data_IF_452351037003
#
_entry.id   IF_452351037003
#
_cell.length_a   1.000
_cell.length_b   1.000
_cell.length_c   1.000
_cell.angle_alpha   90.00
_cell.angle_beta   90.00
_cell.angle_gamma   90.00
#
_symmetry.space_group_name_H-M   'P 1'
#
loop_
_entity.id
_entity.type
_entity.pdbx_description
1 polymer ?
#
# COMPACT_ATOMS: atom_id res chain seq x y z
N UNK A 1 -39.60 -3.22 -25.03
CA UNK A 1 -39.05 -4.16 -26.15
C UNK A 1 -37.46 -3.48 -26.20
N UNK A 2 -36.68 -4.49 -25.89
CA UNK A 2 -35.39 -3.93 -25.78
C UNK A 2 -34.95 -3.26 -27.45
N UNK A 3 -34.54 -1.77 -27.47
CA UNK A 3 -33.72 -1.46 -28.16
C UNK A 3 -32.64 -1.35 -28.54
N UNK A 4 -32.42 -2.54 -29.20
CA UNK A 4 -31.05 -3.01 -30.20
C UNK A 4 -31.15 -2.04 -31.16
N UNK A 5 -29.30 -1.44 -31.33
CA UNK A 5 -29.07 -0.10 -31.69
C UNK A 5 -29.56 0.95 -32.37
N UNK A 6 -30.00 1.52 -31.36
CA UNK A 6 -30.80 3.16 -31.41
C UNK A 6 -29.44 3.85 -30.73
N UNK A 7 -28.73 4.31 -31.95
CA UNK A 7 -27.94 5.19 -31.60
C UNK A 7 -28.04 7.10 -30.84
N UNK A 8 -29.16 6.52 -30.35
CA UNK A 8 -29.40 7.80 -29.82
C UNK A 8 -29.27 7.98 -28.38
N UNK A 9 -29.15 6.61 -27.93
CA UNK A 9 -29.25 6.20 -26.44
C UNK A 9 -27.93 6.47 -25.67
N UNK A 10 -28.04 7.07 -24.60
CA UNK A 10 -26.41 7.61 -23.93
C UNK A 10 -25.49 6.47 -23.73
N UNK A 11 -24.57 6.34 -23.91
CA UNK A 11 -23.25 5.39 -23.40
C UNK A 11 -22.38 5.51 -22.53
N UNK A 12 -21.54 4.35 -22.67
CA UNK A 12 -21.12 4.44 -21.32
C UNK A 12 -19.97 3.71 -21.45
N UNK A 13 -18.46 3.77 -20.87
CA UNK A 13 -17.19 2.93 -21.39
C UNK A 13 -16.85 2.57 -19.90
N UNK A 14 -16.51 1.47 -19.53
CA UNK A 14 -16.30 0.69 -18.33
C UNK A 14 -15.32 0.22 -18.23
N UNK A 15 -14.04 0.87 -17.59
CA UNK A 15 -12.62 0.10 -17.76
C UNK A 15 -12.21 -0.15 -16.08
N UNK A 16 -11.74 -1.71 -16.23
CA UNK A 16 -11.32 -2.52 -15.08
C UNK A 16 -9.77 -2.72 -15.31
N UNK A 17 -9.22 -2.47 -14.33
CA UNK A 17 -8.07 -3.43 -13.72
C UNK A 17 -7.87 -4.73 -13.10
N UNK A 18 -8.06 -5.58 -14.72
CA UNK A 18 -8.06 -7.05 -14.39
C UNK A 18 -7.31 -7.58 -12.80
N UNK A 19 -6.07 -7.08 -12.41
CA UNK A 19 -5.23 -7.56 -11.40
C UNK A 19 -6.48 -6.49 -9.86
N UNK A 20 -6.25 -6.02 -10.00
CA UNK A 20 -6.49 -5.25 -8.27
C UNK A 20 -8.27 -4.93 -8.93
N UNK A 21 -8.95 -5.17 -9.92
CA UNK A 21 -10.22 -4.98 -10.04
C UNK A 21 -10.84 -3.30 -10.07
N UNK A 22 -10.19 -2.46 -9.67
CA UNK A 22 -10.37 -0.62 -9.80
C UNK A 22 -10.90 -0.66 -11.07
N UNK A 23 -12.38 -0.26 -11.11
CA UNK A 23 -13.65 -0.23 -11.84
C UNK A 23 -13.70 1.63 -11.94
N UNK A 24 -13.68 1.90 -13.24
CA UNK A 24 -13.86 3.35 -13.53
C UNK A 24 -15.22 3.32 -14.76
N UNK A 25 -15.89 4.49 -14.49
CA UNK A 25 -17.20 4.39 -15.91
C UNK A 25 -17.36 5.46 -16.50
N UNK A 26 -17.09 5.99 -17.47
CA UNK A 26 -17.20 7.14 -17.91
C UNK A 26 -18.43 7.38 -19.22
N UNK A 27 -18.57 9.01 -19.33
CA UNK A 27 -19.95 8.45 -20.27
C UNK A 27 -18.92 9.06 -21.79
N UNK A 28 -19.18 8.63 -22.96
CA UNK A 28 -19.08 8.70 -24.05
C UNK A 28 -19.93 9.27 -25.37
N UNK A 29 -19.44 9.68 -26.30
CA UNK A 29 -20.18 9.73 -27.11
C UNK A 29 -21.22 8.75 -27.68
N UNK A 30 -22.32 8.80 -28.04
CA UNK A 30 -23.38 7.46 -28.92
C UNK A 30 -22.55 7.06 -30.03
N UNK A 31 -21.94 7.70 -30.51
CA UNK A 31 -21.11 6.91 -31.84
C UNK A 31 -20.12 6.30 -31.39
N UNK A 32 -19.26 6.30 -30.28
CA UNK A 32 -18.38 5.20 -29.87
C UNK A 32 -18.84 3.55 -29.56
N UNK A 33 -19.96 3.92 -29.57
CA UNK A 33 -20.19 2.67 -29.59
C UNK A 33 -19.79 1.62 -30.79
N UNK A 34 -19.26 2.52 -31.50
CA UNK A 34 -18.49 1.37 -33.15
C UNK A 34 -17.39 2.26 -33.11
N UNK A 35 -16.74 2.91 -32.29
CA UNK A 35 -15.34 3.19 -32.05
C UNK A 35 -14.41 1.85 -31.89
N UNK A 36 -13.04 1.99 -32.46
CA UNK A 36 -12.33 0.60 -32.41
C UNK A 36 -11.19 0.47 -30.77
N UNK A 37 -11.52 -0.53 -30.15
CA UNK A 37 -10.87 -0.45 -28.94
C UNK A 37 -10.05 0.37 -28.74
N UNK A 38 -9.15 0.22 -29.55
CA UNK A 38 -7.78 1.23 -29.71
C UNK A 38 -7.80 2.55 -29.84
N UNK A 39 -8.71 3.16 -30.49
CA UNK A 39 -9.27 5.08 -30.58
C UNK A 39 -9.77 4.63 -28.83
N UNK A 40 -10.94 4.14 -28.38
CA UNK A 40 -11.49 4.38 -27.22
C UNK A 40 -10.14 4.57 -26.11
N UNK A 41 -9.43 3.56 -25.93
CA UNK A 41 -7.99 4.16 -24.85
C UNK A 41 -7.18 5.24 -25.26
N UNK A 42 -6.85 5.58 -26.87
CA UNK A 42 -6.20 6.80 -26.92
C UNK A 42 -6.75 7.88 -26.77
N UNK A 43 -8.45 7.95 -26.81
CA UNK A 43 -9.17 9.07 -26.68
C UNK A 43 -9.87 9.73 -25.57
N UNK A 44 -10.11 8.12 -24.78
CA UNK A 44 -10.67 8.59 -23.33
C UNK A 44 -9.81 8.04 -22.17
N UNK A 45 -9.02 6.81 -22.04
CA UNK A 45 -7.61 6.52 -21.67
C UNK A 45 -6.41 7.23 -21.38
N UNK A 46 -6.29 7.39 -22.43
CA UNK A 46 -4.38 7.79 -22.48
C UNK A 46 -4.18 9.62 -22.28
N UNK A 47 -5.67 9.98 -22.86
CA UNK A 47 -5.45 11.48 -22.97
C UNK A 47 -6.80 11.95 -22.00
N UNK A 48 -7.49 11.36 -21.75
CA UNK A 48 -8.49 11.84 -20.81
C UNK A 48 -7.64 12.41 -19.60
N UNK A 49 -8.22 13.48 -19.06
CA UNK A 49 -7.52 14.42 -18.52
C UNK A 49 -8.99 14.14 -17.14
N UNK A 50 -8.38 13.90 -16.01
CA UNK A 50 -9.88 13.94 -15.15
C UNK A 50 -10.36 14.57 -14.72
N UNK A 51 -9.78 16.29 -14.42
CA UNK A 51 -10.48 17.10 -13.96
C UNK A 51 -11.77 17.68 -15.24
N UNK A 52 -10.86 17.61 -16.28
CA UNK A 52 -11.30 17.80 -17.84
C UNK A 52 -13.20 17.04 -17.65
N UNK A 53 -13.00 15.89 -17.88
CA UNK A 53 -13.78 14.81 -17.62
C UNK A 53 -14.96 14.93 -16.35
N UNK A 54 -14.49 15.23 -15.26
CA UNK A 54 -15.45 15.79 -14.89
C UNK A 54 -16.18 17.43 -14.94
N UNK A 55 -15.59 17.79 -14.89
CA UNK A 55 -16.21 19.51 -15.54
C UNK A 55 -17.00 19.28 -16.45
N UNK A 56 -17.09 18.50 -17.60
CA UNK A 56 -17.49 17.86 -18.78
C UNK A 56 -18.83 17.01 -18.15
N UNK A 57 -19.05 16.48 -17.31
CA UNK A 57 -20.12 15.38 -16.69
C UNK A 57 -20.06 14.08 -17.60
N UNK A 58 -18.49 13.53 -17.91
CA UNK A 58 -18.44 12.32 -18.36
C UNK A 58 -17.75 11.81 -16.83
N UNK A 59 -17.09 11.78 -16.22
CA UNK A 59 -16.89 11.58 -14.67
C UNK A 59 -17.50 11.69 -13.71
N UNK A 60 -17.41 10.98 -12.80
CA UNK A 60 -18.06 11.30 -11.50
C UNK A 60 -16.81 11.83 -11.18
N UNK A 61 -17.28 13.05 -9.93
CA UNK A 61 -16.22 13.56 -9.09
C UNK A 61 -15.27 12.36 -8.30
N UNK A 62 -16.14 11.39 -7.62
CA UNK A 62 -15.86 10.60 -6.85
C UNK A 62 -14.93 8.92 -7.30
N UNK A 63 -15.09 9.26 -8.72
CA UNK A 63 -14.49 8.45 -9.60
C UNK A 63 -12.98 8.84 -10.18
N UNK A 64 -12.79 10.24 -9.67
CA UNK A 64 -11.80 10.83 -10.55
C UNK A 64 -10.15 9.98 -10.01
N UNK A 65 -9.79 9.72 -9.10
CA UNK A 65 -9.43 9.41 -8.27
C UNK A 65 -8.93 7.81 -8.72
N UNK A 66 -9.97 6.56 -8.98
CA UNK A 66 -9.90 5.66 -9.68
C UNK A 66 -9.24 5.57 -10.84
N UNK A 67 -10.00 6.38 -12.12
CA UNK A 67 -9.65 6.81 -13.54
C UNK A 67 -8.06 7.22 -13.40
N UNK A 68 -7.30 8.08 -12.78
CA UNK A 68 -6.40 8.34 -12.56
C UNK A 68 -5.33 7.25 -12.14
N UNK A 69 -5.45 6.38 -11.19
CA UNK A 69 -5.03 5.47 -10.40
C UNK A 69 -4.61 4.13 -11.96
N UNK A 70 -6.05 4.08 -12.73
CA UNK A 70 -6.18 3.46 -13.88
C UNK A 70 -5.19 3.54 -14.65
N UNK A 71 -4.71 5.12 -15.06
CA UNK A 71 -3.80 5.80 -15.94
C UNK A 71 -2.30 4.97 -15.74
N UNK A 72 -1.98 5.51 -14.24
CA UNK A 72 -1.20 5.52 -13.85
C UNK A 72 -0.48 3.81 -13.89
N UNK A 73 -1.48 2.95 -13.73
CA UNK A 73 -1.21 1.51 -13.66
C UNK A 73 -0.83 0.55 -15.06
N UNK A 74 -2.04 1.29 -16.42
CA UNK A 74 -2.09 0.64 -17.52
C UNK A 74 -1.58 1.61 -18.25
N UNK A 75 -1.10 2.47 -18.27
CA UNK A 75 -0.26 3.35 -19.33
C UNK A 75 1.04 3.29 -19.36
N UNK A 76 2.16 4.09 -19.96
CA UNK A 76 3.49 3.94 -19.95
C UNK A 76 3.42 5.32 -19.72
N UNK A 77 4.23 5.93 -18.89
CA UNK A 77 4.69 7.02 -18.02
C UNK A 77 6.26 7.45 -18.45
N UNK A 78 6.23 8.93 -18.94
CA UNK A 78 7.41 9.53 -18.77
C UNK A 78 7.94 9.82 -17.63
N UNK A 79 9.27 10.77 -17.88
CA UNK A 79 9.91 11.02 -16.17
C UNK A 79 8.82 12.14 -15.86
N UNK A 80 8.45 13.06 -16.16
CA UNK A 80 7.52 14.17 -16.11
C UNK A 80 6.00 13.70 -15.83
N UNK A 81 5.52 12.65 -15.83
CA UNK A 81 4.58 11.93 -15.70
C UNK A 81 3.00 12.50 -16.42
N UNK A 82 3.94 12.24 -17.64
CA UNK A 82 3.14 12.47 -19.11
C UNK A 82 2.29 10.61 -19.16
N UNK A 83 1.38 10.20 -19.39
CA UNK A 83 0.69 9.02 -20.00
C UNK A 83 0.99 9.31 -21.41
N UNK A 84 1.22 8.13 -21.82
CA UNK A 84 1.93 7.43 -22.96
C UNK A 84 0.61 6.33 -23.60
N UNK A 85 1.37 5.37 -23.87
CA UNK A 85 0.42 4.49 -24.53
C UNK A 85 0.29 3.21 -23.29
N UNK A 86 -0.60 2.12 -24.15
CA UNK A 86 -0.56 0.53 -23.12
C UNK A 86 0.81 -0.05 -22.74
N UNK A 87 1.09 -0.22 -21.30
CA UNK A 87 2.33 -0.65 -21.54
C UNK A 87 2.31 -1.88 -22.16
N UNK A 88 3.27 -2.11 -22.85
CA UNK A 88 3.92 -3.66 -23.28
C UNK A 88 3.20 -5.10 -22.93
N UNK A 89 2.60 -5.48 -23.58
CA UNK A 89 2.40 -7.37 -23.11
C UNK A 89 0.55 -7.09 -22.32
N UNK A 90 0.13 -5.81 -22.41
CA UNK A 90 -0.97 -5.72 -21.73
C UNK A 90 -2.09 -6.14 -22.88
N UNK A 91 -3.04 -6.97 -22.57
CA UNK A 91 -3.81 -7.53 -22.84
C UNK A 91 -5.85 -7.21 -22.84
N UNK A 92 -6.64 -6.45 -24.05
CA UNK A 92 -7.45 -6.34 -23.55
C UNK A 92 -8.76 -7.04 -23.58
N UNK A 93 -9.77 -6.81 -22.87
CA UNK A 93 -10.54 -7.98 -22.85
C UNK A 93 -12.27 -7.48 -22.70
N UNK A 94 -13.47 -8.44 -22.88
CA UNK A 94 -14.45 -8.11 -22.84
C UNK A 94 -15.08 -9.46 -21.94
N UNK A 95 -15.60 -9.07 -20.50
CA UNK A 95 -15.59 -10.80 -19.74
C UNK A 95 -14.06 -11.63 -19.71
N UNK A 96 -14.76 -13.01 -20.85
CA UNK A 96 -13.42 -14.40 -20.77
C UNK A 96 -12.55 -13.45 -22.31
N UNK A 97 -13.50 -13.29 -22.70
CA UNK A 97 -12.66 -12.79 -24.55
C UNK A 97 -11.78 -11.96 -24.31
N UNK A 98 -10.37 -12.29 -25.45
CA UNK A 98 -9.88 -11.24 -25.47
C UNK A 98 -9.84 -10.26 -26.85
N UNK A 99 -10.06 -8.60 -26.45
CA UNK A 99 -10.41 -7.73 -27.75
C UNK A 99 -9.37 -7.45 -28.77
N UNK A 100 -10.04 -7.66 -29.70
CA UNK A 100 -8.54 -7.17 -30.97
C UNK A 100 -8.70 -5.50 -31.13
N UNK A 101 -7.80 -5.09 -30.94
CA UNK A 101 -7.82 -3.22 -30.63
C UNK A 101 -8.03 -3.02 -31.72
N UNK A 102 -8.57 -3.46 -33.08
CA UNK A 102 -8.91 -2.63 -34.24
C UNK A 102 -10.18 -3.03 -34.27
N UNK A 103 -10.87 -3.83 -33.38
CA UNK A 103 -11.95 -3.72 -33.99
C UNK A 103 -13.24 -2.79 -32.83
N UNK A 104 -14.36 -3.01 -32.90
CA UNK A 104 -15.19 -2.46 -31.73
C UNK A 104 -15.41 -4.06 -30.57
N UNK A 105 -15.28 -2.92 -29.08
CA UNK A 105 -15.67 -3.77 -28.09
C UNK A 105 -17.15 -4.15 -27.94
N UNK A 106 -17.18 -5.41 -27.47
CA UNK A 106 -18.84 -5.96 -27.39
C UNK A 106 -19.64 -4.39 -26.10
N UNK A 107 -21.08 -3.94 -26.82
CA UNK A 107 -21.79 -3.30 -26.78
C UNK A 107 -22.92 -3.72 -26.11
N UNK A 108 -23.45 -3.39 -24.96
CA UNK A 108 -24.57 -3.98 -24.40
C UNK A 108 -25.52 -3.46 -23.67
N UNK A 109 -27.17 -3.35 -24.45
CA UNK A 109 -27.63 -2.76 -23.52
C UNK A 109 -28.55 -2.84 -22.29
N UNK A 110 -28.63 -2.13 -21.74
CA UNK A 110 -28.41 -2.32 -19.93
C UNK A 110 -29.70 -1.30 -19.73
N UNK A 111 -30.46 -1.41 -18.67
CA UNK A 111 -31.75 -0.75 -17.86
C UNK A 111 -31.39 -0.47 -16.61
N UNK A 112 -30.74 1.04 -16.64
CA UNK A 112 -30.38 2.00 -15.54
C UNK A 112 -31.29 2.43 -14.97
N UNK A 113 -31.62 2.01 -13.75
CA UNK A 113 -33.00 2.88 -13.17
C UNK A 113 -34.21 2.79 -14.32
N UNK A 114 -34.73 3.86 -14.80
CA UNK A 114 -35.70 3.78 -15.49
C UNK A 114 -35.46 4.04 -17.21
N UNK A 115 -34.00 4.25 -17.51
CA UNK A 115 -33.55 4.19 -19.12
C UNK A 115 -32.55 3.60 -19.49
N UNK A 116 -32.77 3.60 -20.61
CA UNK A 116 -31.87 2.04 -21.64
C UNK A 116 -30.77 3.12 -21.74
N UNK A 117 -29.22 2.39 -21.82
CA UNK A 117 -28.04 2.68 -22.29
C UNK A 117 -27.11 2.13 -22.76
N UNK A 118 -26.24 2.47 -23.78
CA UNK A 118 -25.48 1.50 -24.06
C UNK A 118 -24.36 1.54 -23.04
N UNK A 119 -24.17 -0.14 -23.06
CA UNK A 119 -22.47 -0.15 -21.47
C UNK A 119 -21.53 -0.75 -22.68
N UNK A 120 -20.28 -0.77 -22.96
CA UNK A 120 -18.79 -0.86 -23.36
C UNK A 120 -17.94 -1.55 -22.19
N UNK A 121 -17.76 -2.66 -22.30
CA UNK A 121 -17.20 -3.07 -20.83
C UNK A 121 -15.89 -3.60 -21.02
N UNK A 122 -14.72 -3.12 -21.19
CA UNK A 122 -13.33 -2.92 -21.31
C UNK A 122 -12.45 -3.48 -19.87
N UNK A 123 -11.83 -4.63 -19.66
CA UNK A 123 -11.01 -4.50 -18.93
C UNK A 123 -9.44 -5.12 -19.30
N UNK A 124 -8.80 -4.57 -18.31
CA UNK A 124 -6.92 -4.46 -18.72
C UNK A 124 -6.50 -5.07 -17.99
N UNK A 125 -5.94 -6.42 -18.89
CA UNK A 125 -5.31 -7.52 -17.83
C UNK A 125 -3.90 -7.45 -18.41
N UNK A 126 -2.72 -6.90 -17.16
CA UNK A 126 -1.63 -6.46 -17.06
C UNK A 126 -0.80 -7.45 -16.66
N UNK A 127 -1.39 -9.04 -16.23
CA UNK A 127 -0.62 -9.90 -15.50
C UNK A 127 0.72 -10.28 -16.07
N UNK A 128 1.27 -10.70 -17.22
CA UNK A 128 1.94 -11.04 -17.86
C UNK A 128 3.01 -10.04 -18.40
N UNK A 129 2.66 -8.38 -17.78
CA UNK A 129 3.96 -7.29 -17.99
C UNK A 129 4.91 -7.04 -16.55
N UNK A 130 4.80 -7.95 -16.29
CA UNK A 130 6.06 -8.10 -15.36
C UNK A 130 6.48 -6.32 -14.64
N UNK A 131 7.64 -6.52 -14.21
CA UNK A 131 7.58 -4.69 -13.38
C UNK A 131 8.64 -3.69 -14.02
N UNK A 132 7.01 -2.98 -14.92
CA UNK A 132 7.52 -1.73 -15.78
C UNK A 132 7.23 -0.67 -15.71
N UNK A 133 7.07 -0.30 -14.06
CA UNK A 133 7.02 1.12 -13.82
C UNK A 133 8.28 1.81 -13.67
N UNK A 134 7.86 3.04 -14.68
CA UNK A 134 8.63 4.35 -14.04
C UNK A 134 8.28 4.99 -13.27
N UNK A 135 9.02 4.30 -12.23
CA UNK A 135 8.87 5.23 -11.01
C UNK A 135 8.65 6.84 -11.19
N UNK A 136 10.17 7.04 -11.41
CA UNK A 136 10.37 9.01 -11.68
C UNK A 136 9.22 9.24 -12.10
N UNK A 137 8.52 8.89 -13.19
CA UNK A 137 7.45 9.46 -13.80
C UNK A 137 6.04 9.40 -13.01
N UNK A 138 6.12 8.27 -12.27
CA UNK A 138 4.77 7.59 -11.22
C UNK A 138 5.08 8.47 -10.18
N UNK A 139 6.09 8.52 -9.77
CA UNK A 139 6.29 9.71 -8.15
C UNK A 139 6.20 11.45 -8.88
N UNK A 140 6.50 11.54 -9.94
CA UNK A 140 5.84 13.25 -10.30
C UNK A 140 4.46 12.88 -10.54
N UNK A 141 4.29 12.41 -11.28
CA UNK A 141 2.74 12.60 -11.44
C UNK A 141 2.10 12.77 -10.49
N UNK A 142 2.21 11.82 -9.22
CA UNK A 142 1.22 11.69 -7.88
C UNK A 142 1.87 12.81 -7.27
N UNK A 143 2.53 13.47 -7.17
CA UNK A 143 3.35 15.06 -6.35
C UNK A 143 2.56 15.89 -6.93
N UNK A 144 2.67 15.66 -8.13
CA UNK A 144 2.05 17.20 -8.76
C UNK A 144 0.66 17.61 -8.71
N UNK A 145 -0.36 16.22 -8.06
CA UNK A 145 -1.72 16.01 -7.90
C UNK A 145 -2.43 16.59 -6.91
N UNK A 146 -1.25 16.69 -6.04
CA UNK A 146 -1.34 16.54 -4.45
C UNK A 146 -0.40 17.97 -4.07
N UNK A 147 0.50 18.68 -4.87
CA UNK A 147 1.85 19.30 -4.56
C UNK A 147 1.31 20.54 -3.11
N UNK A 148 0.26 21.36 -3.36
CA UNK A 148 -0.47 21.94 -2.14
C UNK A 148 0.19 21.28 -0.83
N UNK A 149 -0.69 20.14 -0.46
CA UNK A 149 -0.65 19.01 0.56
C UNK A 149 0.40 18.79 1.04
N UNK A 150 0.79 18.29 -0.07
CA UNK A 150 3.10 17.95 0.43
C UNK A 150 3.87 18.91 0.83
N UNK A 151 3.52 20.15 0.09
CA UNK A 151 4.33 21.02 0.14
C UNK A 151 3.83 21.73 1.61
N UNK A 152 2.87 21.79 1.83
CA UNK A 152 2.19 22.07 3.26
C UNK A 152 2.82 21.35 4.69
N UNK A 153 2.95 19.93 4.14
CA UNK A 153 3.91 18.93 4.90
C UNK A 153 4.86 19.19 4.97
N UNK A 154 5.80 19.18 4.43
CA UNK A 154 7.25 19.47 4.23
C UNK A 154 7.68 20.85 5.27
N UNK A 155 6.35 22.32 4.61
CA UNK A 155 6.96 22.78 5.64
C UNK A 155 6.33 22.97 7.04
N UNK A 156 5.26 22.21 7.25
CA UNK A 156 5.21 22.04 8.56
C UNK A 156 6.54 21.16 9.36
N UNK A 157 6.46 19.81 8.76
CA UNK A 157 8.06 19.40 9.47
C UNK A 157 8.86 19.90 9.55
N UNK A 158 9.68 20.59 8.56
CA UNK A 158 10.37 21.96 8.35
C UNK A 158 10.59 23.48 9.62
N UNK A 159 9.36 22.95 9.93
CA UNK A 159 9.14 24.84 10.62
C UNK A 159 8.80 25.88 9.57
N UNK A 160 9.03 25.82 8.43
CA UNK A 160 9.93 27.10 7.05
C UNK A 160 11.27 27.59 7.35
N UNK A 161 11.79 26.41 7.98
CA UNK A 161 13.16 26.95 7.47
C UNK A 161 14.20 25.38 7.77
N UNK A 162 15.28 25.21 7.43
CA UNK A 162 16.63 24.04 7.41
C UNK A 162 17.64 24.75 6.93
N UNK A 163 18.56 24.81 7.81
CA UNK A 163 20.16 25.01 7.02
C UNK A 163 20.53 24.38 5.98
N UNK A 164 20.56 22.92 6.18
CA UNK A 164 21.55 22.01 5.12
C UNK A 164 20.19 20.88 4.59
N UNK A 165 20.48 20.13 3.41
CA UNK A 165 20.38 19.13 3.31
C UNK A 165 20.17 17.96 3.76
N UNK A 166 20.63 18.17 5.18
CA UNK A 166 21.07 16.97 6.43
C UNK A 166 19.80 17.29 7.52
N UNK A 167 19.19 18.63 7.80
CA UNK A 167 18.69 18.72 8.68
C UNK A 167 17.18 19.20 8.04
N UNK A 168 16.88 19.29 6.68
CA UNK A 168 15.89 18.81 6.03
C UNK A 168 15.54 17.33 5.83
N UNK A 169 16.57 16.65 6.02
CA UNK A 169 16.40 15.27 5.56
C UNK A 169 15.81 14.59 6.83
N UNK A 170 16.64 14.81 8.31
CA UNK A 170 16.23 14.76 9.57
C UNK A 170 15.13 14.97 10.25
N UNK A 171 14.08 16.19 9.90
CA UNK A 171 13.07 16.76 10.40
C UNK A 171 12.17 16.39 9.53
N UNK A 172 12.01 15.82 8.46
CA UNK A 172 11.11 15.37 7.49
C UNK A 172 10.92 13.58 7.46
N UNK A 173 11.92 12.81 8.17
CA UNK A 173 12.34 12.05 8.43
C UNK A 173 11.36 11.27 9.94
N UNK A 174 11.96 12.45 10.91
CA UNK A 174 11.49 12.79 11.92
C UNK A 174 9.96 12.69 11.99
N UNK A 175 9.31 13.82 11.35
CA UNK A 175 7.79 14.05 11.17
C UNK A 175 7.00 12.59 10.66
N UNK A 176 7.64 11.88 9.62
CA UNK A 176 7.42 10.58 9.20
C UNK A 176 7.07 9.58 10.49
N UNK A 177 8.48 9.10 10.67
CA UNK A 177 8.61 8.38 12.05
C UNK A 177 7.53 8.57 13.23
N UNK A 178 7.22 9.95 13.58
CA UNK A 178 5.63 10.44 14.31
C UNK A 178 4.81 10.12 14.34
N UNK A 179 4.56 9.77 12.82
CA UNK A 179 3.74 9.45 12.55
C UNK A 179 3.01 7.82 13.34
N UNK A 180 1.78 7.63 13.27
CA UNK A 180 1.12 6.24 13.75
C UNK A 180 1.76 4.53 13.06
N UNK A 181 2.20 4.16 13.80
CA UNK A 181 2.47 2.84 13.25
C UNK A 181 1.24 1.70 12.61
N UNK A 182 0.60 1.21 11.88
CA UNK A 182 -0.83 0.90 11.81
C UNK A 182 -1.14 -0.07 10.59
N UNK A 183 -2.05 -0.35 11.24
CA UNK A 183 -3.22 -1.31 9.42
C UNK A 183 -4.78 -0.94 9.52
N UNK A 184 -4.94 -0.78 10.67
CA UNK A 184 -6.51 -0.55 10.96
C UNK A 184 -7.03 0.51 9.37
N UNK A 185 -6.42 1.59 9.12
CA UNK A 185 -6.50 2.75 7.72
C UNK A 185 -6.66 1.22 6.41
N UNK A 186 -6.31 0.18 6.29
CA UNK A 186 -6.45 -0.69 5.42
C UNK A 186 -7.89 -1.47 5.19
N UNK A 187 -8.98 -0.96 6.28
CA UNK A 187 -10.24 -1.55 6.34
C UNK A 187 -10.93 -0.20 7.07
N UNK A 188 -10.65 0.68 6.94
CA UNK A 188 -11.24 2.23 7.15
C UNK A 188 -11.47 3.02 5.62
N UNK A 189 -12.32 3.94 5.74
CA UNK A 189 -12.40 5.21 4.33
C UNK A 189 -12.38 4.12 3.29
N UNK A 190 -10.61 4.48 3.12
CA UNK A 190 -10.53 4.28 1.40
C UNK A 190 -10.71 2.72 1.53
N UNK A 191 -10.08 2.07 2.20
CA UNK A 191 -9.85 0.30 2.37
C UNK A 191 -8.36 0.01 1.05
N UNK A 192 -7.78 0.55 1.83
CA UNK A 192 -5.98 0.52 0.35
C UNK A 192 -5.68 -0.97 0.51
N UNK A 193 -5.75 -1.58 -0.05
CA UNK A 193 -4.89 -3.72 0.79
C UNK A 193 -3.54 -2.73 1.12
N UNK A 194 -2.80 -1.93 0.45
CA UNK A 194 -1.46 -1.94 0.06
C UNK A 194 -1.51 -0.22 0.02
N UNK A 195 -0.71 0.97 0.17
CA UNK A 195 -0.70 2.40 0.24
C UNK A 195 0.66 2.88 -0.56
N UNK A 196 -0.13 3.07 -1.94
CA UNK A 196 1.38 4.10 -2.42
C UNK A 196 2.62 5.16 -1.62
N UNK A 197 3.30 5.42 -1.73
CA UNK A 197 3.85 6.77 -1.25
C UNK A 197 3.26 8.14 -0.97
N UNK A 198 2.80 8.51 -2.07
CA UNK A 198 1.70 10.04 -1.76
C UNK A 198 0.51 9.01 -1.08
N UNK A 199 -0.01 7.61 -1.08
CA UNK A 199 -1.16 7.57 -0.68
C UNK A 199 -0.87 7.41 1.37
N UNK A 200 0.38 7.18 1.45
CA UNK A 200 0.61 6.94 2.75
C UNK A 200 1.09 8.54 2.95
N UNK A 201 1.75 9.49 2.24
CA UNK A 201 1.36 11.15 2.77
C UNK A 201 0.40 11.56 2.94
N UNK A 202 -0.35 11.22 2.31
CA UNK A 202 -1.96 12.12 2.37
C UNK A 202 -2.05 10.96 3.83
N UNK A 203 -2.59 9.89 3.86
CA UNK A 203 -2.96 8.96 4.94
C UNK A 203 -2.31 10.09 6.41
N UNK A 204 -0.85 10.19 6.28
CA UNK A 204 -0.27 10.95 7.50
C UNK A 204 -0.49 12.09 7.61
N UNK A 205 -0.80 12.90 6.68
CA UNK A 205 -1.80 14.14 6.81
C UNK A 205 -3.12 14.16 7.43
N UNK A 206 -3.68 13.15 7.19
CA UNK A 206 -5.24 12.71 7.92
C UNK A 206 -5.09 12.65 9.16
N UNK A 207 -3.58 12.40 9.78
CA UNK A 207 -3.43 12.06 10.98
C UNK A 207 -3.68 10.80 11.56
N UNK A 208 -3.48 9.85 10.44
CA UNK A 208 -3.39 8.48 10.46
C UNK A 208 -1.85 7.79 10.52
N UNK A 209 -1.55 6.54 10.03
CA UNK A 209 -0.42 6.09 9.94
C UNK A 209 -0.14 5.46 8.58
N UNK A 210 0.84 4.24 8.72
CA UNK A 210 1.73 3.31 7.87
C UNK A 210 2.42 2.31 8.37
N UNK A 211 2.83 1.26 8.10
CA UNK A 211 3.28 0.10 8.16
C UNK A 211 4.75 0.75 7.36
N UNK A 212 5.90 0.14 7.81
CA UNK A 212 7.41 0.20 7.46
C UNK A 212 7.53 -0.07 5.63
N UNK A 213 7.21 -0.41 5.16
CA UNK A 213 7.40 0.03 4.29
C UNK A 213 6.80 1.00 2.97
N UNK A 214 5.62 1.27 3.82
CA UNK A 214 5.07 2.36 3.36
C UNK A 214 5.33 3.77 3.67
N UNK A 215 5.64 3.90 4.90
CA UNK A 215 6.35 4.70 5.34
C UNK A 215 8.10 5.31 4.76
N UNK A 216 9.02 4.42 4.54
CA UNK A 216 9.86 4.55 3.99
C UNK A 216 9.83 4.93 2.35
N UNK A 217 9.02 4.56 1.79
CA UNK A 217 8.15 5.42 0.32
C UNK A 217 7.66 6.40 0.30
N UNK A 218 7.40 6.51 1.70
CA UNK A 218 6.83 8.21 1.71
C UNK A 218 7.55 9.17 1.81
N UNK A 219 9.10 8.88 2.91
CA UNK A 219 10.13 9.41 2.62
C UNK A 219 10.57 9.46 1.66
N UNK A 220 11.29 8.41 0.87
CA UNK A 220 11.52 8.64 -0.10
C UNK A 220 11.07 9.25 -1.51
N UNK A 221 9.84 9.44 -1.47
CA UNK A 221 8.82 10.45 -2.53
C UNK A 221 8.81 11.64 -2.11
N UNK A 222 8.99 11.99 -0.89
CA UNK A 222 9.50 13.56 -0.62
C UNK A 222 10.92 14.01 -1.18
N UNK A 223 11.80 12.99 -0.23
CA UNK A 223 13.42 13.55 -0.87
C UNK A 223 13.98 13.48 -2.65
N UNK A 224 13.10 12.38 -3.10
CA UNK A 224 13.35 12.31 -4.51
C UNK A 224 12.65 13.76 -5.31
N UNK A 225 11.56 14.51 -4.78
CA UNK A 225 11.09 15.23 -4.87
C UNK A 225 11.92 16.76 -4.66
N UNK A 226 13.14 16.51 -3.83
CA UNK A 226 14.07 17.33 -3.69
C UNK A 226 15.39 16.88 -3.94
N UNK A 227 15.55 15.95 -5.16
CA UNK A 227 16.69 15.19 -5.80
C UNK A 227 17.69 14.90 -4.36
N UNK A 228 17.50 14.53 -3.72
CA UNK A 228 18.27 13.62 -2.27
C UNK A 228 18.59 12.40 -3.16
N UNK A 229 19.73 12.12 -3.45
CA UNK A 229 20.50 10.59 -3.62
C UNK A 229 19.95 9.51 -2.39
N UNK A 230 19.33 8.42 -2.50
CA UNK A 230 19.21 7.72 -1.22
C UNK A 230 18.59 6.17 -2.35
N UNK A 231 19.13 4.97 -1.67
CA UNK A 231 19.03 3.71 -1.91
C UNK A 231 18.45 2.88 -0.92
N UNK A 232 17.87 1.82 -1.49
CA UNK A 232 16.81 0.84 -0.32
C UNK A 232 17.89 -0.02 0.68
N UNK A 233 17.67 0.43 1.56
CA UNK A 233 17.89 -1.01 2.44
C UNK A 233 17.55 -1.48 3.12
N UNK A 234 17.57 -3.45 3.02
CA UNK A 234 16.91 -4.47 3.06
C UNK A 234 17.00 -4.63 5.28
N UNK A 235 15.98 -5.26 5.82
CA UNK A 235 16.69 -5.19 6.96
C UNK A 235 15.39 -6.76 7.31
N UNK A 236 15.72 -7.50 7.92
CA UNK A 236 13.98 -8.13 9.43
C UNK A 236 15.54 -9.21 10.22
N UNK A 237 14.41 -9.99 11.18
CA UNK A 237 14.71 -10.62 12.30
C UNK A 237 15.58 -11.65 11.54
N UNK A 238 16.95 -12.24 12.43
CA UNK A 238 17.79 -12.85 12.38
C UNK A 238 18.42 -13.40 10.66
N UNK A 239 17.91 -12.47 10.17
CA UNK A 239 18.64 -12.32 8.43
C UNK A 239 20.49 -11.98 8.75
N UNK A 240 20.67 -13.09 9.13
CA UNK A 240 21.97 -12.99 9.63
C UNK A 240 23.05 -13.65 7.58
N UNK A 241 24.08 -12.87 7.79
CA UNK A 241 24.87 -13.36 6.19
C UNK A 241 24.28 -12.12 5.48
N UNK A 242 25.40 -12.76 3.83
CA UNK A 242 25.00 -11.93 2.92
C UNK A 242 23.75 -12.05 2.40
N UNK A 243 23.27 -10.52 2.02
CA UNK A 243 21.48 -10.60 1.29
C UNK A 243 21.60 -11.87 0.12
N UNK A 244 20.68 -12.27 0.00
CA UNK A 244 20.49 -13.88 -1.21
C UNK A 244 20.00 -13.18 -2.56
N UNK A 245 20.28 -11.92 -2.80
CA UNK A 245 19.55 -10.93 -4.09
C UNK A 245 18.93 -11.94 -5.21
N UNK A 246 19.79 -12.98 -5.48
CA UNK A 246 19.33 -14.01 -7.03
C UNK A 246 18.13 -14.43 -6.17
N UNK A 247 17.85 -14.96 -5.02
CA UNK A 247 16.53 -15.91 -4.61
C UNK A 247 15.75 -14.96 -4.54
N UNK A 248 15.85 -14.05 -3.67
CA UNK A 248 14.77 -12.78 -3.39
C UNK A 248 14.13 -12.46 -5.00
N UNK A 249 14.84 -12.33 -5.77
CA UNK A 249 14.37 -12.18 -7.13
C UNK A 249 13.49 -13.25 -7.84
N UNK A 250 14.01 -14.54 -7.48
CA UNK A 250 13.32 -15.42 -7.77
C UNK A 250 11.96 -15.49 -7.43
N UNK A 251 11.83 -15.33 -6.46
CA UNK A 251 10.38 -14.81 -5.72
C UNK A 251 9.39 -13.99 -5.81
N UNK A 252 10.12 -13.36 -6.63
CA UNK A 252 9.69 -11.94 -7.26
C UNK A 252 8.65 -12.39 -8.65
N UNK A 253 9.39 -13.24 -9.41
CA UNK A 253 9.21 -13.79 -10.69
C UNK A 253 8.22 -14.89 -10.56
N UNK A 254 8.48 -15.66 -9.61
CA UNK A 254 8.05 -17.09 -9.77
C UNK A 254 6.49 -16.75 -9.00
N UNK A 255 6.41 -15.96 -7.92
CA UNK A 255 5.56 -16.14 -6.48
C UNK A 255 5.34 -17.44 -6.21
N UNK A 256 6.30 -18.35 -5.76
CA UNK A 256 6.58 -19.66 -5.27
C UNK A 256 7.26 -18.97 -3.91
N UNK A 257 6.74 -19.06 -2.72
CA UNK A 257 7.16 -18.72 -1.33
C UNK A 257 7.57 -20.30 -0.46
N UNK A 258 7.23 -21.06 -0.86
CA UNK A 258 7.22 -22.92 -0.13
C UNK A 258 8.40 -22.82 0.28
N UNK A 259 8.37 -22.63 1.27
CA UNK A 259 9.56 -23.12 2.18
C UNK A 259 10.67 -22.03 1.93
N UNK A 260 10.17 -20.80 1.41
CA UNK A 260 11.44 -19.17 1.53
C UNK A 260 11.40 -18.96 2.52
N UNK A 261 10.62 -18.91 3.51
CA UNK A 261 10.54 -18.53 5.06
C UNK A 261 12.00 -17.73 5.30
N UNK A 262 13.38 -18.39 5.42
CA UNK A 262 14.41 -18.70 5.50
C UNK A 262 15.38 -17.39 4.42
N UNK A 263 14.51 -16.91 3.45
CA UNK A 263 15.20 -15.87 2.19
C UNK A 263 14.23 -14.47 2.60
N UNK A 264 12.81 -15.37 2.68
CA UNK A 264 11.85 -13.74 3.12
C UNK A 264 12.42 -13.00 4.42
N UNK A 265 12.98 -13.36 5.14
CA UNK A 265 13.11 -12.87 6.46
C UNK A 265 14.33 -11.33 6.43
N UNK A 266 15.04 -11.56 5.10
CA UNK A 266 16.35 -10.31 4.73
C UNK A 266 15.35 -9.04 4.24
N UNK A 267 13.97 -9.48 3.89
CA UNK A 267 13.25 -7.97 3.10
C UNK A 267 11.59 -7.82 3.80
N UNK A 268 12.01 -8.32 5.32
CA UNK A 268 10.34 -7.82 6.02
C UNK A 268 10.60 -6.40 6.29
N UNK A 269 11.58 -5.71 6.20
CA UNK A 269 11.72 -4.24 6.62
C UNK A 269 12.47 -3.69 5.85
N UNK A 270 12.21 -2.09 5.86
CA UNK A 270 12.85 -1.57 4.69
C UNK A 270 13.29 -0.28 5.11
N UNK A 271 14.16 0.36 4.75
CA UNK A 271 14.61 1.54 5.10
C UNK A 271 15.58 2.64 4.18
N UNK A 272 16.34 3.39 4.21
CA UNK A 272 16.77 4.03 3.51
C UNK A 272 18.07 4.33 3.77
N UNK A 273 19.25 4.02 2.74
CA UNK A 273 20.92 4.95 2.69
C UNK A 273 20.75 6.42 1.79
N UNK A 274 21.04 7.33 2.58
CA UNK A 274 21.28 8.81 2.03
C UNK A 274 22.79 8.78 1.59
N UNK A 275 23.12 9.69 0.37
CA UNK A 275 24.25 9.93 0.62
C UNK A 275 24.24 11.58 0.15
N UNK A 276 24.54 12.13 1.59
CA UNK A 276 24.56 14.18 1.32
C UNK A 276 25.95 14.22 1.71
N UNK A 277 26.19 14.97 0.85
CA UNK A 277 27.79 15.64 0.97
C UNK A 277 29.06 14.86 1.01
N UNK A 278 29.17 13.31 0.17
CA UNK A 278 29.70 11.94 0.57
C UNK A 278 29.80 11.33 1.51
N UNK A 279 29.02 11.82 2.35
CA UNK A 279 28.37 11.01 3.34
C UNK A 279 27.12 9.99 2.92
N UNK A 280 27.33 8.49 3.86
CA UNK A 280 26.34 7.90 4.09
C UNK A 280 25.74 7.92 5.65
N UNK A 281 24.32 8.06 5.12
CA UNK A 281 23.20 8.11 6.34
C UNK A 281 22.13 7.25 5.99
N UNK A 282 22.29 6.68 6.95
CA UNK A 282 21.20 4.94 7.22
C UNK A 282 20.11 6.06 7.95
N UNK A 283 18.59 6.06 7.34
CA UNK A 283 17.66 6.69 8.15
C UNK A 283 16.25 5.54 8.00
N UNK A 284 15.74 5.59 9.37
CA UNK A 284 14.96 4.53 9.61
C UNK A 284 13.71 5.14 10.28
N UNK A 285 13.01 5.89 9.39
CA UNK A 285 11.44 6.70 10.09
C UNK A 285 10.09 5.88 9.98
N UNK A 286 10.83 4.47 10.09
CA UNK A 286 9.29 3.59 10.50
C UNK A 286 8.56 3.52 11.94
N UNK A 287 9.11 3.72 12.72
CA UNK A 287 8.71 3.50 14.02
C UNK A 287 8.12 2.16 14.38
N UNK A 288 6.96 2.27 15.08
CA UNK A 288 6.39 1.03 16.02
C UNK A 288 6.93 0.51 16.87
N UNK A 289 8.26 -0.64 17.17
CA UNK A 289 8.90 -0.26 18.23
C UNK A 289 10.29 -0.41 17.69
N UNK A 290 10.59 0.15 15.94
CA UNK A 290 11.62 0.69 15.65
C UNK A 290 12.38 2.01 16.41
N UNK A 291 13.33 1.89 16.64
CA UNK A 291 13.75 3.17 17.58
C UNK A 291 14.30 4.28 16.20
N UNK A 292 13.92 5.45 16.19
CA UNK A 292 14.40 6.34 15.03
C UNK A 292 15.72 6.44 14.93
N UNK A 293 16.31 5.88 13.69
CA UNK A 293 17.39 6.04 13.31
C UNK A 293 18.19 6.79 12.45
N UNK A 294 18.82 7.60 12.57
CA UNK A 294 19.44 8.92 11.89
C UNK A 294 21.54 8.61 11.58
N UNK A 295 21.96 7.63 11.18
CA UNK A 295 23.39 7.34 11.66
C UNK A 295 23.99 7.56 10.34
N UNK A 296 25.43 8.24 10.82
CA UNK A 296 25.94 8.38 9.56
C UNK A 296 27.71 8.11 10.05
N UNK A 297 28.31 7.78 9.03
CA UNK A 297 29.45 7.78 8.98
C UNK A 297 29.71 6.09 9.39
N UNK A 298 30.41 5.95 10.16
CA UNK A 298 31.21 4.63 11.66
C UNK A 298 29.82 4.00 11.52
N UNK A 299 28.99 4.68 12.05
CA UNK A 299 27.73 4.10 12.86
C UNK A 299 26.95 3.45 11.55
N UNK A 300 26.50 4.11 10.82
CA UNK A 300 25.74 3.55 9.84
C UNK A 300 26.56 2.05 8.97
N UNK A 301 27.96 2.59 9.17
CA UNK A 301 28.74 1.12 8.28
C UNK A 301 28.94 0.11 9.30
N UNK A 302 29.05 0.61 10.50
CA UNK A 302 28.84 -0.82 11.54
C UNK A 302 27.34 -1.31 10.78
N UNK A 303 26.38 -1.10 10.98
CA UNK A 303 25.00 -1.63 10.44
C UNK A 303 25.17 -1.98 9.00
N UNK A 304 25.51 -1.74 8.50
CA UNK A 304 25.29 -1.96 6.78
C UNK A 304 26.53 -2.85 6.77
N UNK A 305 27.75 -3.21 7.39
CA UNK A 305 28.77 -4.01 6.85
C UNK A 305 28.10 -5.84 6.94
N UNK A 306 28.42 -5.90 5.54
CA UNK A 306 27.60 -7.43 5.46
C UNK A 306 28.86 -8.46 5.82
N UNK A 307 30.25 -8.08 5.98
CA UNK A 307 30.97 -8.85 6.52
C UNK A 307 30.79 -8.83 8.28
N UNK A 308 30.45 -7.99 9.00
CA UNK A 308 30.27 -8.06 10.16
C UNK A 308 29.33 -7.25 10.62
N UNK A 309 27.99 -8.45 10.63
CA UNK A 309 27.10 -6.95 10.68
C UNK A 309 26.66 -6.84 12.32
N UNK A 310 26.50 -5.80 12.58
CA UNK A 310 25.74 -5.12 13.85
C UNK A 310 24.34 -5.31 14.30
N UNK A 311 24.15 -6.11 15.09
CA UNK A 311 22.40 -6.50 14.93
C UNK A 311 21.65 -5.15 15.73
N UNK A 312 20.84 -4.71 15.39
CA UNK A 312 19.75 -3.50 15.93
C UNK A 312 18.82 -4.35 16.98
N UNK A 313 18.51 -4.65 18.07
CA UNK A 313 17.53 -5.08 18.84
C UNK A 313 16.11 -4.40 19.04
N UNK A 314 15.34 -5.09 18.55
CA UNK A 314 13.90 -4.21 18.27
C UNK A 314 13.08 -5.37 19.31
N UNK A 315 12.00 -4.18 19.54
CA UNK A 315 11.09 -5.28 20.12
C UNK A 315 9.71 -5.41 19.55
N UNK A 316 9.45 -6.86 19.26
CA UNK A 316 8.35 -6.66 18.63
C UNK A 316 7.07 -7.38 19.20
N UNK A 317 6.42 -6.41 19.87
CA UNK A 317 4.96 -7.14 20.27
C UNK A 317 5.37 -7.92 21.43
N UNK A 318 5.26 -8.99 21.81
CA UNK A 318 5.98 -9.85 23.16
C UNK A 318 7.56 -10.20 23.21
N UNK A 319 8.17 -10.02 22.24
CA UNK A 319 9.59 -10.20 22.71
C UNK A 319 10.47 -9.37 21.82
N UNK A 320 11.84 -9.53 22.10
CA UNK A 320 13.08 -8.74 21.13
C UNK A 320 13.17 -9.74 20.17
N UNK A 321 14.02 -9.14 18.74
CA UNK A 321 14.66 -9.57 18.28
C UNK A 321 15.79 -8.96 17.55
N UNK A 322 16.82 -9.72 16.74
CA UNK A 322 17.91 -8.79 16.47
C UNK A 322 17.63 -8.59 14.66
N UNK A 323 17.66 -7.21 14.63
CA UNK A 323 17.54 -6.72 13.20
C UNK A 323 18.47 -6.28 12.45
N UNK A 324 19.01 -7.19 11.66
CA UNK A 324 20.11 -6.78 10.31
C UNK A 324 19.47 -6.30 9.49
N UNK A 325 20.49 -5.02 8.84
CA UNK A 325 20.20 -4.19 7.59
C UNK A 325 21.34 -4.73 6.84
N UNK A 326 21.24 -4.48 5.59
CA UNK A 326 21.64 -4.90 4.11
C UNK A 326 21.11 -4.27 3.24
N UNK A 327 21.98 -3.30 2.40
CA UNK A 327 22.53 -3.15 0.89
C UNK A 327 21.66 -3.30 0.10
N UNK A 328 20.52 -2.94 -0.57
CA UNK A 328 19.73 -3.66 -1.05
C UNK A 328 19.91 -2.75 -2.59
N UNK A 329 19.89 -4.32 -3.66
CA UNK A 329 19.26 -3.19 -5.22
C UNK A 329 18.04 -2.27 -4.73
N UNK A 330 18.20 -1.21 -5.83
CA UNK A 330 17.26 -0.35 -5.32
C UNK A 330 15.68 -1.36 -6.52
N UNK A 331 16.08 -2.01 -7.59
CA UNK A 331 15.21 -2.16 -8.30
C UNK A 331 14.53 -3.52 -7.62
N UNK A 332 15.07 -4.36 -6.75
CA UNK A 332 14.48 -5.38 -6.31
C UNK A 332 13.30 -4.61 -4.76
N UNK A 333 13.63 -3.50 -4.04
CA UNK A 333 12.81 -3.17 -3.08
C UNK A 333 11.58 -2.81 -4.03
N UNK A 334 11.87 -1.54 -4.87
CA UNK A 334 10.86 -1.67 -5.85
C UNK A 334 10.20 -2.44 -6.33
N UNK A 335 10.20 -3.61 -7.22
CA UNK A 335 9.56 -4.49 -7.67
C UNK A 335 8.62 -5.19 -6.08
N UNK A 336 9.34 -5.52 -5.03
CA UNK A 336 8.57 -6.11 -3.65
C UNK A 336 7.53 -4.97 -3.63
N UNK A 337 7.68 -3.58 -3.85
CA UNK A 337 6.73 -2.52 -3.62
C UNK A 337 5.63 -2.81 -4.92
N UNK A 338 5.91 -2.85 -5.51
CA UNK A 338 5.11 -3.03 -6.95
C UNK A 338 4.45 -4.16 -6.66
N UNK A 339 4.81 -5.46 -6.31
CA UNK A 339 4.26 -6.74 -6.14
C UNK A 339 3.01 -6.62 -4.94
N UNK A 340 3.75 -5.91 -4.00
CA UNK A 340 2.60 -6.10 -2.53
C UNK A 340 1.31 -5.09 -3.20
N UNK A 341 1.63 -4.15 -3.73
CA UNK A 341 0.16 -3.20 -4.53
C UNK A 341 -0.75 -4.10 -5.45
N UNK A 342 -0.32 -4.71 -6.14
CA UNK A 342 -0.41 -4.92 -7.29
C UNK A 342 -0.69 -6.26 -7.64
N UNK A 343 0.01 -7.67 -7.14
CA UNK A 343 -0.04 -9.00 -7.13
C UNK A 343 -0.03 -9.74 -6.41
N UNK A 344 -0.39 -9.00 -4.68
CA UNK A 344 -0.42 -10.24 -3.73
C UNK A 344 -1.89 -9.51 -3.07
N UNK A 345 -3.33 -10.66 -3.44
CA UNK A 345 -4.57 -9.56 -3.39
C UNK A 345 -4.60 -9.55 -2.09
N UNK A 346 -4.18 -10.29 -1.00
CA UNK A 346 -4.16 -10.66 0.38
C UNK A 346 -2.96 -9.85 1.49
N UNK A 347 -2.62 -8.87 0.67
CA UNK A 347 -1.44 -8.06 1.30
C UNK A 347 -1.98 -7.38 2.94
N UNK A 348 -2.79 -6.88 2.63
CA UNK A 348 -3.51 -6.11 4.15
C UNK A 348 -3.61 -7.43 5.00
N UNK A 349 -3.96 -8.57 4.55
CA UNK A 349 -4.00 -9.58 6.09
C UNK A 349 -2.89 -10.01 6.18
N UNK A 350 -2.28 -10.25 5.22
CA UNK A 350 -0.36 -11.00 5.24
C UNK A 350 0.08 -9.79 6.21
N UNK A 351 0.08 -8.55 5.95
CA UNK A 351 0.45 -7.51 7.33
C UNK A 351 -0.04 -7.54 8.56
N UNK A 352 -0.93 -8.22 8.70
CA UNK A 352 -1.84 -8.02 10.18
C UNK A 352 -1.52 -9.12 10.49
N UNK A 353 -1.57 -10.24 10.19
CA UNK A 353 -1.83 -11.64 10.98
C UNK A 353 -0.36 -12.30 10.49
N UNK A 354 0.16 -12.59 9.12
CA UNK A 354 1.31 -13.27 9.29
C UNK A 354 2.64 -12.57 9.28
N UNK A 355 2.95 -11.16 9.43
CA UNK A 355 4.09 -10.53 9.76
C UNK A 355 3.74 -10.27 11.55
N UNK A 356 2.64 -10.39 11.95
CA UNK A 356 2.04 -10.25 13.29
C UNK A 356 2.15 -9.03 13.49
N UNK A 357 1.69 -7.86 12.64
CA UNK A 357 2.13 -6.50 13.18
C UNK A 357 0.52 -6.17 13.88
N UNK A 358 -0.36 -7.01 13.83
CA UNK A 358 -1.82 -6.36 14.20
C UNK A 358 -2.29 -5.27 13.77
N UNK A 359 -3.37 -4.42 14.52
CA UNK A 359 -4.14 -3.32 13.41
C UNK A 359 -3.54 -1.71 14.39
N UNK A 360 -2.15 -2.17 15.05
CA UNK A 360 -1.37 -1.06 15.50
C UNK A 360 -0.55 -1.50 16.37
N UNK A 361 0.34 -0.78 16.70
CA UNK A 361 1.85 -1.09 17.44
C UNK A 361 2.23 0.44 18.18
N UNK A 362 2.33 1.05 19.20
CA UNK A 362 2.46 1.95 19.67
C UNK A 362 3.78 1.31 21.07
N UNK A 363 4.29 2.47 21.28
CA UNK A 363 5.63 2.06 22.37
C UNK A 363 4.73 1.57 23.28
N UNK A 364 3.73 1.50 24.37
CA UNK A 364 2.88 0.95 25.07
C UNK A 364 2.12 0.34 24.68
N UNK A 365 1.27 0.09 23.42
CA UNK A 365 -0.03 -0.63 22.93
C UNK A 365 0.31 -1.88 21.77
N UNK A 366 0.35 -2.70 21.94
CA UNK A 366 -0.14 -3.87 20.49
C UNK A 366 -1.66 -4.39 20.77
N UNK A 367 -2.39 -3.69 19.19
CA UNK A 367 -3.63 -4.56 19.50
C UNK A 367 -3.53 -4.76 17.91
N UNK A 368 -4.37 -6.44 18.07
CA UNK A 368 -4.49 -7.28 16.87
C UNK A 368 -5.88 -8.35 17.07
N UNK A 369 -6.32 -8.24 15.65
CA UNK A 369 -7.39 -8.83 15.98
C UNK A 369 -7.21 -10.40 16.28
N UNK A 370 -8.24 -11.41 17.10
CA UNK A 370 -8.40 -12.54 16.71
C UNK A 370 -9.57 -13.49 16.12
N UNK A 371 -9.09 -14.06 15.19
CA UNK A 371 -10.17 -14.71 14.24
C UNK A 371 -10.73 -15.99 14.87
N UNK A 372 -11.73 -16.60 14.91
CA UNK A 372 -12.29 -17.79 15.17
C UNK A 372 -13.73 -18.56 14.93
N UNK A 373 -13.90 -19.67 14.92
CA UNK A 373 -15.12 -20.40 14.35
C UNK A 373 -16.07 -21.04 15.51
N UNK A 374 -15.22 -21.11 16.33
CA UNK A 374 -15.67 -21.80 17.89
C UNK A 374 -15.10 -21.02 19.05
N UNK A 375 -16.21 -21.20 19.96
CA UNK A 375 -15.30 -21.21 21.75
C UNK A 375 -14.32 -21.77 21.42
N UNK A 376 -13.98 -22.73 21.78
CA UNK A 376 -12.76 -23.49 21.69
C UNK A 376 -11.51 -23.12 20.77
N UNK A 377 -11.28 -22.46 19.67
CA UNK A 377 -10.88 -22.08 18.73
C UNK A 377 -10.00 -21.03 19.74
N UNK A 378 -11.10 -20.01 20.13
CA UNK A 378 -11.16 -18.52 20.68
C UNK A 378 -9.75 -18.92 22.15
N UNK A 379 -10.32 -19.90 22.88
CA UNK A 379 -9.75 -20.19 24.26
C UNK A 379 -8.49 -20.76 23.95
N UNK A 380 -8.01 -21.47 23.21
CA UNK A 380 -6.60 -21.79 22.29
C UNK A 380 -6.09 -20.45 21.74
N UNK A 381 -6.52 -19.55 21.27
CA UNK A 381 -5.99 -18.04 21.05
C UNK A 381 -5.91 -17.25 22.89
N UNK A 382 -6.43 -17.31 22.96
CA UNK A 382 -6.87 -16.21 24.35
C UNK A 382 -5.19 -17.26 25.43
N UNK A 383 -5.21 -18.15 25.47
CA UNK A 383 -4.27 -19.25 26.34
C UNK A 383 -2.99 -18.55 25.48
N UNK A 384 -3.07 -18.93 24.26
CA UNK A 384 -1.46 -18.26 23.54
C UNK A 384 -0.93 -17.01 23.62
N UNK A 385 -2.04 -15.99 23.75
CA UNK A 385 -1.58 -14.79 24.56
C UNK A 385 -1.11 -14.44 25.89
N UNK A 386 -1.85 -15.22 26.54
CA UNK A 386 -1.25 -15.44 27.75
C UNK A 386 0.12 -16.01 27.76
N UNK A 387 0.36 -17.06 27.12
CA UNK A 387 1.69 -17.81 27.30
C UNK A 387 2.82 -16.63 26.60
N UNK A 388 2.50 -16.20 25.73
CA UNK A 388 3.16 -14.73 24.60
C UNK A 388 3.53 -13.77 25.97
N UNK A 389 2.65 -13.30 26.61
CA UNK A 389 2.98 -12.01 27.91
C UNK A 389 3.65 -12.22 28.78
N UNK A 390 3.63 -13.68 29.49
CA UNK A 390 3.89 -13.81 30.54
C UNK A 390 5.47 -13.70 30.75
N UNK A 391 6.39 -14.43 29.99
CA UNK A 391 7.40 -14.03 29.88
C UNK A 391 8.04 -12.64 30.23
N UNK A 392 7.52 -11.55 29.99
CA UNK A 392 7.67 -10.06 30.07
C UNK A 392 6.79 -9.61 31.03
N UNK A 393 5.82 -10.15 31.45
CA UNK A 393 5.27 -9.46 32.53
C UNK A 393 4.06 -8.52 31.95
N UNK A 394 4.21 -8.90 30.49
CA UNK A 394 2.86 -8.09 29.91
C UNK A 394 1.79 -8.04 30.26
N UNK A 395 0.45 -6.83 30.65
CA UNK A 395 -0.66 -7.03 30.97
C UNK A 395 -1.53 -7.16 29.18
N UNK A 396 -2.28 -8.41 29.68
CA UNK A 396 -2.75 -8.55 28.20
C UNK A 396 -4.72 -8.73 28.69
N UNK A 397 -5.28 -8.50 27.84
CA UNK A 397 -6.67 -8.57 27.80
C UNK A 397 -7.27 -8.98 26.09
N UNK A 398 -7.82 -10.34 26.27
CA UNK A 398 -8.00 -11.21 25.01
C UNK A 398 -10.03 -11.04 24.65
N UNK A 399 -10.49 -10.46 24.18
CA UNK A 399 -11.48 -10.67 24.21
C UNK A 399 -12.56 -11.29 22.88
N UNK A 400 -13.29 -11.96 22.92
CA UNK A 400 -14.07 -12.44 21.89
C UNK A 400 -14.90 -11.69 20.95
N UNK A 401 -14.94 -10.40 21.88
CA UNK A 401 -15.97 -9.53 20.92
C UNK A 401 -15.06 -8.35 20.65
N UNK A 402 -15.95 -7.41 19.07
CA UNK A 402 -15.09 -6.63 18.90
C UNK A 402 -15.36 -5.44 19.48
N UNK A 403 -14.79 -5.02 20.49
CA UNK A 403 -14.79 -4.19 21.96
C UNK A 403 -13.49 -3.91 22.50
N UNK A 404 -13.33 -2.32 23.16
CA UNK A 404 -12.65 -1.73 23.87
C UNK A 404 -12.73 -1.58 25.09
N UNK A 405 -13.78 -1.76 25.82
CA UNK A 405 -14.23 -1.94 26.94
C UNK A 405 -13.98 -2.33 28.38
N UNK A 406 -12.79 -3.34 28.15
CA UNK A 406 -12.14 -4.21 28.99
C UNK A 406 -10.80 -2.90 29.32
N UNK A 407 -10.28 -3.45 30.71
CA UNK A 407 -9.08 -2.67 31.59
C UNK A 407 -8.37 -2.06 30.30
N UNK A 408 -7.53 -3.07 29.52
CA UNK A 408 -6.51 -2.41 28.57
C UNK A 408 -6.89 -2.18 27.52
N UNK A 409 -8.32 -1.92 27.10
CA UNK A 409 -9.08 -1.09 26.12
C UNK A 409 -9.78 -0.26 26.65
N UNK A 410 -9.57 0.57 27.48
CA UNK A 410 -10.01 1.35 28.08
C UNK A 410 -8.74 2.63 28.25
N UNK A 411 -7.60 2.01 28.63
CA UNK A 411 -6.45 2.41 28.81
C UNK A 411 -5.90 2.84 27.51
N UNK A 412 -6.02 2.11 26.40
CA UNK A 412 -5.81 2.25 24.83
C UNK A 412 -6.39 3.23 24.69
N UNK A 413 -7.73 3.25 24.66
CA UNK A 413 -8.93 4.28 24.19
C UNK A 413 -8.54 5.37 24.55
N UNK A 414 -8.33 5.89 25.87
CA UNK A 414 -7.97 6.94 26.44
C UNK A 414 -6.90 7.78 26.20
N UNK A 415 -5.85 6.72 25.51
CA UNK A 415 -4.16 7.66 24.98
C UNK A 415 -4.97 7.70 23.46
N UNK A 416 -4.80 6.79 22.62
CA UNK A 416 -5.27 6.44 21.40
C UNK A 416 -6.96 6.62 20.81
N UNK A 417 -7.19 8.12 20.87
CA UNK A 417 -9.06 7.75 20.92
C UNK A 417 -9.51 7.33 19.25
N UNK A 418 -8.65 7.74 18.51
CA UNK A 418 -8.35 8.18 16.84
C UNK A 418 -8.34 6.67 16.17
N UNK A 419 -7.28 6.37 16.93
CA UNK A 419 -6.80 4.73 16.68
C UNK A 419 -8.05 3.69 16.67
N UNK A 420 -8.57 4.15 18.33
CA UNK A 420 -9.47 2.99 18.82
C UNK A 420 -10.51 2.94 18.28
N UNK A 421 -11.11 4.40 17.41
CA UNK A 421 -12.55 4.84 16.64
C UNK A 421 -12.35 3.54 15.18
N UNK A 422 -11.11 3.92 14.91
CA UNK A 422 -10.75 3.70 13.36
C UNK A 422 -10.17 2.03 13.76
N UNK A 423 -10.18 1.47 14.42
CA UNK A 423 -10.22 -0.24 15.03
C UNK A 423 -11.40 -0.82 14.90
N UNK A 424 -12.44 -0.27 16.11
CA UNK A 424 -14.28 -0.28 15.86
C UNK A 424 -14.51 -0.70 14.71
N UNK A 425 -14.16 0.58 14.08
CA UNK A 425 -14.87 0.81 12.50
C UNK A 425 -14.79 -0.28 11.43
N UNK A 426 -13.47 -0.76 11.91
CA UNK A 426 -12.31 -1.98 10.43
C UNK A 426 -13.13 -3.05 10.59
N UNK A 427 -13.88 -3.09 11.91
CA UNK A 427 -14.47 -4.58 11.98
C UNK A 427 -15.19 -5.71 10.84
N UNK A 428 -16.28 -4.85 10.06
CA UNK A 428 -17.02 -5.86 8.72
C UNK A 428 -15.99 -6.20 7.85
N UNK A 429 -15.34 -5.13 7.59
CA UNK A 429 -14.52 -5.14 6.25
C UNK A 429 -12.95 -6.07 6.48
N UNK A 430 -12.70 -5.91 7.74
CA UNK A 430 -11.72 -7.35 8.01
C UNK A 430 -11.84 -8.27 8.04
N UNK A 431 -13.19 -8.66 8.08
CA UNK A 431 -13.50 -9.91 8.63
C UNK A 431 -14.03 -10.53 7.28
N UNK A 432 -14.61 -9.51 6.28
CA UNK A 432 -15.40 -10.08 5.46
C UNK A 432 -13.69 -10.18 4.29
N UNK A 433 -12.51 -9.22 4.56
CA UNK A 433 -11.19 -9.67 3.66
C UNK A 433 -11.04 -11.20 4.27
N UNK A 434 -10.80 -11.43 5.48
CA UNK A 434 -10.33 -12.66 6.39
C UNK A 434 -11.00 -13.66 5.69
N UNK A 435 -12.48 -13.71 5.53
CA UNK A 435 -13.61 -14.88 5.09
C UNK A 435 -13.11 -15.02 3.70
N UNK A 436 -13.00 -13.87 2.86
CA UNK A 436 -13.16 -14.62 1.72
C UNK A 436 -11.41 -15.53 1.12
N UNK A 437 -10.43 -15.20 1.82
CA UNK A 437 -9.29 -16.08 1.90
C UNK A 437 -9.54 -17.38 2.32
N UNK A 438 -9.66 -17.26 3.35
CA UNK A 438 -9.48 -18.13 5.28
C UNK A 438 -11.19 -18.94 4.96
N UNK A 439 -11.88 -18.44 4.50
CA UNK A 439 -12.98 -19.22 4.19
C UNK A 439 -14.55 -18.72 5.21
N UNK A 440 -15.39 -18.82 4.87
CA UNK A 440 -16.42 -17.81 5.58
C UNK A 440 -16.93 -18.93 6.93
N UNK A 441 -17.30 -17.97 8.05
CA UNK A 441 -17.93 -18.30 9.20
C UNK A 441 -17.08 -17.83 10.17
N UNK A 442 -16.38 -17.21 10.53
CA UNK A 442 -15.37 -16.55 11.21
C UNK A 442 -16.42 -15.55 11.71
N UNK A 443 -15.90 -15.57 13.19
CA UNK A 443 -16.16 -14.12 14.24
C UNK A 443 -14.54 -13.65 14.50
N UNK A 444 -14.78 -12.29 14.50
CA UNK A 444 -13.18 -11.51 15.51
C UNK A 444 -13.50 -10.86 17.00
N UNK A 445 -12.90 -11.45 17.48
CA UNK A 445 -12.21 -10.89 18.81
C UNK A 445 -11.01 -10.07 18.88
N UNK A 446 -10.47 -9.38 19.82
CA UNK A 446 -9.73 -8.40 19.83
C UNK A 446 -8.33 -8.78 21.30
N UNK A 447 -6.96 -9.10 20.86
CA UNK A 447 -6.32 -8.95 21.55
C UNK A 447 -5.46 -7.93 22.05
N UNK A 448 -5.45 -7.23 23.45
CA UNK A 448 -4.76 -5.84 23.81
C UNK A 448 -4.17 -6.03 24.38
N UNK A 449 -2.45 -6.19 24.42
CA UNK A 449 -1.06 -5.90 25.00
C UNK A 449 -0.70 -4.81 25.40
N UNK A 450 -0.66 -4.71 26.31
CA UNK A 450 0.00 -3.52 27.07
C UNK A 450 1.72 -3.60 27.15
N UNK A 451 2.46 -2.99 26.23
CA UNK A 451 4.27 -3.25 25.91
C UNK A 451 5.20 -2.64 27.03
#
# INVERSE_FOLDING_TARGET
MKPDHDDTLPAFLRWSDYLTGKTCTLRVEPEDIRTPVRRLVSEYLAVGDASRLVSDRRLLPDSSDVFQALQDVTLTLSDDGTPGTLIPGTVLRSGPRELNPDHTAPCETVLLSDSYVHLLEVSIDRSETGYTRNWTGFNRRRWDRNSDRFERFVEGATGFGHESELDFLRLVAKEIWNSPFENYSRFTGRRIPYKTADETLLNIIEGRGAICSEKVQALKFITDMRGLESSYVFAGPDALGKLPGDDLRRLLETFDFRGSRHIMRFWQHLALEYVIEEQHILVDATNGNIPFLFLGGPECEALLDSDFPRPLPVRMGTYSENFYYHRAPDDLALDLCYAMENYIPEIDLVQVFDNELGLVITPEFLVAPVPYKTDEEFQEMNALYERLAAPNDLEVDVRSDWRLDGPQGESFYAREPEAADAILDSHDHLLERYDLFEGFGHQMGLAILKL
#
